data_IF_204108606825
#
_entry.id   IF_204108606825
#
_cell.length_a   1.000
_cell.length_b   1.000
_cell.length_c   1.000
_cell.angle_alpha   90.00
_cell.angle_beta   90.00
_cell.angle_gamma   90.00
#
_symmetry.space_group_name_H-M   'P 1'
#
loop_
_entity.id
_entity.type
_entity.pdbx_description
1 polymer ?
#
# COMPACT_ATOMS: atom_id res chain seq x y z
N UNK A 1 9.01 4.67 11.80
CA UNK A 1 8.43 3.65 11.59
C UNK A 1 7.30 3.77 10.27
N UNK A 2 7.28 2.88 9.12
CA UNK A 2 6.41 2.91 8.62
C UNK A 2 4.53 3.04 8.83
N UNK A 3 4.69 2.12 9.54
CA UNK A 3 3.42 1.86 10.25
C UNK A 3 2.82 3.72 11.19
N UNK A 4 3.56 4.16 11.61
CA UNK A 4 3.74 5.25 12.13
C UNK A 4 3.68 6.41 11.11
N UNK A 5 4.44 6.70 10.24
CA UNK A 5 4.67 7.72 9.14
C UNK A 5 3.25 7.47 8.14
N UNK A 6 2.44 6.26 8.05
CA UNK A 6 1.06 6.17 7.68
C UNK A 6 0.20 7.05 8.57
N UNK A 7 0.11 6.71 9.45
CA UNK A 7 -0.86 7.26 10.55
C UNK A 7 -0.77 8.71 10.84
N UNK A 8 0.59 9.01 10.56
CA UNK A 8 1.05 10.57 10.73
C UNK A 8 -0.23 11.37 9.53
N UNK A 9 0.18 10.34 8.46
CA UNK A 9 0.02 10.78 7.23
C UNK A 9 -1.88 10.96 7.02
N UNK A 10 -2.52 10.16 8.16
CA UNK A 10 -4.05 9.78 8.05
C UNK A 10 -3.98 9.25 7.41
N UNK A 11 -3.27 7.88 7.09
CA UNK A 11 -3.53 6.54 5.43
C UNK A 11 -4.11 5.95 6.97
N UNK A 12 -5.08 5.37 5.98
CA UNK A 12 -6.13 4.16 6.89
C UNK A 12 -5.21 2.97 6.48
N UNK A 13 -5.07 2.08 7.08
CA UNK A 13 -4.36 0.20 7.00
C UNK A 13 -4.78 -0.24 7.97
N UNK A 14 -4.42 -1.21 7.51
CA UNK A 14 -4.26 -2.86 8.36
C UNK A 14 -3.06 -3.65 8.39
N UNK A 15 -2.17 -3.95 9.31
CA UNK A 15 -0.58 -4.30 9.21
C UNK A 15 -1.11 -6.14 10.26
N UNK A 16 -0.19 -6.95 9.47
CA UNK A 16 0.21 -7.81 10.05
C UNK A 16 1.48 -8.62 9.65
N UNK A 17 2.46 -8.48 10.67
CA UNK A 17 2.49 -8.36 12.21
C UNK A 17 2.20 -6.99 12.99
N UNK A 18 1.34 -6.59 13.91
CA UNK A 18 0.99 -5.10 14.32
C UNK A 18 2.24 -4.19 14.53
N UNK A 19 3.26 -5.44 14.83
CA UNK A 19 5.22 -4.50 15.14
C UNK A 19 5.46 -5.03 13.61
N UNK A 20 5.96 -3.83 13.39
CA UNK A 20 6.88 -3.37 12.01
C UNK A 20 8.40 -4.73 12.59
N UNK A 21 8.75 -4.86 11.61
CA UNK A 21 10.14 -5.60 11.53
C UNK A 21 11.19 -5.02 10.50
N UNK A 22 11.88 -4.03 10.92
CA UNK A 22 12.84 -3.76 9.46
C UNK A 22 13.81 -5.11 8.91
N UNK A 23 13.80 -6.47 9.53
CA UNK A 23 14.58 -6.75 8.72
C UNK A 23 13.43 -7.57 7.69
N UNK A 24 12.70 -7.79 7.34
CA UNK A 24 11.75 -8.19 6.58
C UNK A 24 11.57 -7.81 5.28
N UNK A 25 10.88 -8.21 4.85
CA UNK A 25 10.41 -7.76 3.21
C UNK A 25 8.99 -7.26 3.66
N UNK A 26 8.74 -5.77 2.81
CA UNK A 26 7.34 -5.91 3.02
C UNK A 26 6.48 -5.76 1.82
N UNK A 27 5.03 -6.17 2.20
CA UNK A 27 4.13 -6.79 0.72
C UNK A 27 3.25 -5.65 1.32
N UNK A 28 3.26 -4.24 0.51
CA UNK A 28 1.85 -3.19 0.35
C UNK A 28 0.98 -3.66 -0.22
N UNK A 29 -0.43 -3.83 0.45
CA UNK A 29 -1.54 -4.55 -0.80
C UNK A 29 -2.45 -3.06 -1.08
N UNK A 30 -2.79 -3.16 -2.47
CA UNK A 30 -3.42 -1.90 -2.98
C UNK A 30 -4.88 -2.57 -3.68
N UNK A 31 -5.95 -2.06 -2.66
CA UNK A 31 -7.44 -2.04 -2.92
C UNK A 31 -8.31 -1.74 -4.46
N UNK A 32 -8.99 -3.00 -5.19
CA UNK A 32 -9.80 -2.15 -6.08
C UNK A 32 -10.65 -1.33 -6.21
N UNK A 33 -11.60 -0.78 -7.15
CA UNK A 33 -12.13 0.27 -6.98
C UNK A 33 -14.01 0.12 -5.89
N UNK A 34 -13.52 0.85 -5.38
CA UNK A 34 -14.78 1.27 -3.85
C UNK A 34 -14.43 0.43 -2.99
N UNK A 35 -13.55 -0.29 -2.78
CA UNK A 35 -12.68 -1.54 -1.59
C UNK A 35 -11.62 -0.65 -0.77
N UNK A 36 -11.40 -1.09 0.27
CA UNK A 36 -10.24 -0.38 1.67
C UNK A 36 -9.71 -1.90 1.63
N UNK A 37 -8.78 -1.45 2.17
CA UNK A 37 -7.82 -2.61 3.46
C UNK A 37 -8.62 -3.86 3.57
N UNK A 38 -9.50 -4.05 3.76
CA UNK A 38 -10.09 -4.82 4.58
C UNK A 38 -10.51 -6.12 3.68
N UNK A 39 -10.52 -6.01 2.63
CA UNK A 39 -10.18 -7.08 1.30
C UNK A 39 -9.32 -7.96 1.60
N UNK A 40 -8.16 -7.42 1.88
CA UNK A 40 -6.73 -8.20 2.55
C UNK A 40 -6.70 -9.20 3.38
N UNK A 41 -8.04 -9.10 4.64
CA UNK A 41 -7.87 -9.90 5.88
C UNK A 41 -7.69 -10.81 5.64
N UNK A 42 -7.77 -11.90 5.05
CA UNK A 42 -7.38 -13.24 4.43
C UNK A 42 -5.79 -13.43 4.36
N UNK A 43 -5.42 -12.29 3.57
CA UNK A 43 -4.05 -12.76 3.38
C UNK A 43 -3.14 -11.40 4.09
N UNK A 44 -3.10 -11.19 5.33
CA UNK A 44 -2.24 -10.45 6.16
C UNK A 44 -2.15 -11.27 7.26
N UNK A 45 -2.77 -12.22 7.72
CA UNK A 45 -2.49 -13.08 8.78
C UNK A 45 -1.61 -14.26 8.30
N UNK A 46 -1.74 -14.95 7.12
CA UNK A 46 -0.89 -15.54 6.33
C UNK A 46 0.58 -15.29 5.79
N UNK A 47 0.69 -14.19 5.06
CA UNK A 47 1.87 -13.31 5.09
C UNK A 47 2.40 -13.45 5.79
N UNK A 48 2.45 -12.05 6.56
CA UNK A 48 2.38 -11.98 8.11
C UNK A 48 3.18 -12.78 8.69
N UNK A 49 3.29 -14.00 8.64
CA UNK A 49 4.27 -14.63 9.19
C UNK A 49 5.75 -14.97 8.78
N UNK A 50 5.97 -14.54 7.71
CA UNK A 50 7.25 -14.44 7.19
C UNK A 50 7.58 -12.85 6.53
N UNK A 51 6.63 -11.90 6.89
CA UNK A 51 6.96 -10.47 5.47
C UNK A 51 5.94 -9.41 6.63
N UNK A 52 6.27 -8.41 6.31
CA UNK A 52 5.44 -7.33 7.07
C UNK A 52 3.90 -6.99 5.92
N UNK A 53 3.25 -7.27 6.08
CA UNK A 53 1.97 -7.23 5.59
C UNK A 53 1.18 -5.91 5.51
N UNK A 54 1.28 -5.64 4.68
CA UNK A 54 0.31 -3.87 5.02
C UNK A 54 -0.46 -3.65 4.40
N UNK A 55 -1.89 -3.73 4.17
CA UNK A 55 -3.05 -3.41 3.73
C UNK A 55 -3.87 -1.62 3.44
N UNK A 56 -3.02 -0.94 2.61
CA UNK A 56 -3.68 0.68 2.89
C UNK A 56 -5.35 0.94 1.90
N UNK A 57 -5.76 1.80 2.62
CA UNK A 57 -7.02 2.96 1.89
C UNK A 57 -6.40 3.74 1.18
N UNK A 58 -6.75 3.65 0.15
CA UNK A 58 -7.15 4.97 -1.18
C UNK A 58 -7.23 6.05 -0.57
N UNK A 59 -6.88 7.07 -1.07
CA UNK A 59 -7.29 8.51 -1.10
C UNK A 59 -9.28 8.53 -1.12
N UNK A 60 -9.43 8.99 -0.32
CA UNK A 60 -11.41 8.60 -0.35
C UNK A 60 -12.13 8.02 -0.01
N UNK A 61 -11.03 6.54 0.40
CA UNK A 61 -11.43 5.43 0.94
C UNK A 61 -11.46 4.84 1.96
N UNK A 62 -12.58 4.04 2.73
CA UNK A 62 -11.96 3.45 4.15
C UNK A 62 -12.28 4.47 5.08
N UNK A 63 -10.09 4.48 5.68
CA UNK A 63 -10.28 5.51 6.81
C UNK A 63 -9.08 6.77 6.24
N UNK A 64 -8.87 6.75 4.78
CA UNK A 64 -8.03 7.43 4.25
C UNK A 64 -8.88 8.83 4.12
N UNK A 65 -8.85 9.56 4.25
CA UNK A 65 -9.72 11.28 4.56
C UNK A 65 -9.66 11.95 2.90
N UNK A 66 -10.36 12.49 3.04
CA UNK A 66 -10.31 13.50 1.46
C UNK A 66 -10.89 12.53 0.68
N UNK A 67 -10.87 12.94 -0.93
CA UNK A 67 -12.04 12.55 -2.12
C UNK A 67 -11.01 11.42 -2.73
N UNK A 68 -11.62 10.94 -3.58
CA UNK A 68 -11.26 10.00 -4.01
C UNK A 68 -10.58 10.39 -5.61
N UNK A 69 -9.25 9.82 -6.23
CA UNK A 69 -8.80 10.46 -7.26
C UNK A 69 -9.97 10.36 -8.26
N UNK A 70 -10.00 10.85 -9.37
CA UNK A 70 -10.74 10.43 -10.70
C UNK A 70 -10.08 9.85 -11.65
N UNK A 71 -8.34 9.80 -11.90
CA UNK A 71 -7.64 8.80 -12.37
C UNK A 71 -6.44 8.40 -11.87
N UNK A 72 -6.48 6.83 -12.69
CA UNK A 72 -5.43 5.95 -11.96
C UNK A 72 -4.27 6.40 -12.16
N UNK A 73 -3.57 7.83 -12.69
CA UNK A 73 -2.25 8.27 -12.48
C UNK A 73 -1.95 8.93 -11.54
N UNK A 74 -3.24 9.95 -10.85
CA UNK A 74 -3.75 10.68 -9.86
C UNK A 74 -3.31 9.84 -8.05
N UNK A 75 -3.97 8.41 -8.27
CA UNK A 75 -3.66 7.47 -7.58
C UNK A 75 -2.70 6.92 -7.43
N UNK A 76 -1.45 6.21 -8.45
CA UNK A 76 -0.12 5.93 -8.62
C UNK A 76 0.49 7.18 -8.31
N UNK A 77 0.40 8.21 -8.79
CA UNK A 77 1.27 9.38 -7.76
C UNK A 77 1.34 9.63 -6.56
N UNK A 78 0.22 9.41 -5.77
CA UNK A 78 -0.04 9.69 -4.47
C UNK A 78 0.48 8.10 -3.91
N UNK A 79 0.47 7.27 -4.40
CA UNK A 79 0.70 5.99 -3.80
C UNK A 79 2.54 5.51 -4.28
N UNK A 80 3.37 6.71 -5.14
CA UNK A 80 4.71 6.74 -5.04
C UNK A 80 4.92 7.68 -4.10
N UNK A 81 4.50 8.99 -3.60
CA UNK A 81 4.56 9.68 -3.02
C UNK A 81 4.70 9.07 -1.35
N UNK A 82 3.51 8.84 -1.00
CA UNK A 82 3.38 7.66 0.10
C UNK A 82 4.32 6.82 0.46
N UNK A 83 4.90 6.20 -0.81
CA UNK A 83 6.19 4.93 -0.42
C UNK A 83 7.51 5.58 -0.58
N UNK A 84 7.53 6.74 -0.92
CA UNK A 84 8.79 7.45 -0.86
C UNK A 84 8.86 8.09 0.69
N UNK A 85 7.65 8.65 1.21
CA UNK A 85 7.77 9.45 2.53
C UNK A 85 7.79 8.00 3.56
N UNK A 86 7.35 7.48 3.40
CA UNK A 86 6.91 6.31 4.59
C UNK A 86 7.90 5.03 4.68
N UNK A 87 8.51 4.90 3.74
CA UNK A 87 9.34 3.41 3.36
C UNK A 87 10.91 4.05 2.93
N UNK A 88 11.90 3.17 3.83
CA UNK A 88 13.45 3.54 3.35
C UNK A 88 13.89 2.37 2.49
N UNK A 89 13.20 0.63 2.61
CA UNK A 89 13.48 -0.10 2.04
C UNK A 89 12.37 -0.35 0.67
N UNK A 90 12.62 -0.74 -0.01
CA UNK A 90 11.89 -1.01 -1.16
C UNK A 90 11.11 -2.16 -0.94
N UNK A 91 9.78 -1.59 -1.22
CA UNK A 91 8.53 -3.01 -1.12
C UNK A 91 7.96 -3.52 -2.16
N UNK A 92 7.11 -4.69 -2.17
CA UNK A 92 6.59 -5.68 -2.98
C UNK A 92 5.33 -5.00 -3.13
N UNK A 93 4.63 -4.35 -4.05
CA UNK A 93 3.90 -3.80 -4.73
C UNK A 93 2.08 -5.04 -5.23
N UNK A 94 1.32 -5.16 -4.11
CA UNK A 94 0.40 -6.33 -4.44
C UNK A 94 -1.50 -5.61 -4.72
N UNK A 95 -1.43 -5.48 -5.88
CA UNK A 95 -2.92 -4.88 -6.25
C UNK A 95 -3.61 -5.67 -7.01
N UNK A 96 -4.87 -5.48 -6.61
CA UNK A 96 -5.89 -6.09 -7.13
C UNK A 96 -6.85 -5.08 -7.91
N UNK A 97 -7.41 -5.83 -9.15
CA UNK A 97 -8.51 -4.76 -9.92
C UNK A 97 -7.66 -3.65 -10.34
N UNK A 98 -8.22 -2.71 -10.23
CA UNK A 98 -7.70 -1.12 -9.51
C UNK A 98 -6.66 -0.54 -9.19
N UNK A 99 -6.31 -1.53 -8.50
CA UNK A 99 -5.12 -1.33 -7.04
C UNK A 99 -4.08 -2.03 -8.15
N UNK A 100 -4.46 -3.02 -9.16
CA UNK A 100 -3.28 -3.24 -10.45
C UNK A 100 -2.73 -2.49 -11.44
N UNK A 101 -4.04 -2.15 -11.71
CA UNK A 101 -3.97 -0.70 -12.60
C UNK A 101 -2.76 0.27 -11.98
N UNK A 102 -3.25 0.84 -10.56
CA UNK A 102 -2.45 2.03 -9.77
C UNK A 102 -1.03 1.58 -9.50
N UNK A 103 -0.89 0.11 -9.39
CA UNK A 103 0.70 -0.70 -9.08
C UNK A 103 1.30 -0.65 -10.23
N UNK A 104 1.16 -0.89 -11.89
CA UNK A 104 1.82 -0.71 -12.67
C UNK A 104 2.25 0.52 -13.23
N UNK A 105 1.20 1.70 -13.15
CA UNK A 105 1.52 2.74 -13.11
C UNK A 105 2.53 3.39 -12.07
N UNK A 106 2.54 3.14 -11.05
CA UNK A 106 3.53 3.51 -9.80
C UNK A 106 4.62 3.01 -10.77
N UNK A 107 5.26 1.61 -10.89
CA UNK A 107 6.24 1.25 -11.51
C UNK A 107 7.06 2.11 -12.26
N UNK A 108 5.85 2.56 -13.36
CA UNK A 108 6.44 3.23 -14.89
C UNK A 108 6.63 4.61 -14.27
N UNK A 109 6.83 4.97 -13.21
CA UNK A 109 7.20 6.41 -12.35
C UNK A 109 8.61 5.97 -12.17
N UNK A 110 9.68 5.41 -12.15
CA UNK A 110 10.61 5.01 -11.92
C UNK A 110 11.27 4.73 -10.59
N UNK A 111 10.02 4.67 -9.53
CA UNK A 111 10.44 4.87 -8.03
C UNK A 111 11.14 3.64 -7.66
N UNK A 112 12.76 3.97 -6.66
CA UNK A 112 13.42 2.85 -6.62
C UNK A 112 12.79 1.94 -5.14
N UNK A 113 11.67 2.62 -4.86
CA UNK A 113 11.15 2.17 -3.26
C UNK A 113 10.39 0.68 -4.18
N UNK A 114 9.90 0.29 -5.68
CA UNK A 114 9.10 -0.58 -5.42
C UNK A 114 10.09 -1.70 -6.17
N UNK A 115 10.45 -2.69 -5.50
CA UNK A 115 10.67 -4.01 -5.59
C UNK A 115 10.49 -5.00 -6.74
N UNK A 116 9.09 -5.06 -6.68
CA UNK A 116 8.21 -6.08 -7.31
C UNK A 116 6.61 -5.81 -7.57
N UNK A 117 5.95 -6.41 -8.41
CA UNK A 117 4.74 -6.48 -8.66
C UNK A 117 4.06 -7.88 -8.58
N UNK A 118 2.37 -8.31 -7.68
CA UNK A 118 1.98 -8.75 -8.03
C UNK A 118 0.61 -8.56 -8.33
N UNK A 119 -0.06 -8.80 -9.41
CA UNK A 119 -1.49 -8.07 -9.86
C UNK A 119 -2.30 -9.13 -10.16
#
# INVERSE_FOLDING_TARGET
>A
MPLSKLAEQNVGYRAWPEQFDPQRPTILMVHGAGGRSEIWNAQLRPLGRNFNAIAIDLPGHGRTPGKACEQISEYAHWLVELMESCFEAPVVLMGHSMGGAICQKAALQGSTRIKALIL
#
